data_IF_187362098758
#
_entry.id   IF_187362098758
#
_cell.length_a   1.000
_cell.length_b   1.000
_cell.length_c   1.000
_cell.angle_alpha   90.00
_cell.angle_beta   90.00
_cell.angle_gamma   90.00
#
_symmetry.space_group_name_H-M   'P 1'
#
loop_
_entity.id
_entity.type
_entity.pdbx_description
1 polymer ?
#
# COMPACT_ATOMS: atom_id res chain seq x y z
N UNK A 1 5.72 -5.90 31.71
CA UNK A 1 4.58 -5.91 30.66
C UNK A 1 5.74 -5.67 29.09
N UNK A 2 6.13 -6.93 28.29
CA UNK A 2 6.94 -6.52 27.62
C UNK A 2 6.25 -5.66 26.38
N UNK A 3 6.97 -4.75 25.95
CA UNK A 3 6.68 -3.51 24.98
C UNK A 3 6.80 -4.48 23.52
N UNK A 4 5.41 -4.26 23.12
CA UNK A 4 4.56 -4.54 21.30
C UNK A 4 5.61 -4.00 21.00
N UNK A 5 6.88 -3.13 20.55
CA UNK A 5 7.60 -2.70 20.29
C UNK A 5 8.42 -3.49 19.47
N UNK A 6 8.75 -3.63 17.73
CA UNK A 6 9.88 -3.97 16.80
C UNK A 6 11.46 -3.28 17.85
N UNK A 7 12.07 -4.14 18.27
CA UNK A 7 13.21 -3.34 18.40
C UNK A 7 14.11 -2.19 17.56
N UNK A 8 14.64 -1.84 17.60
CA UNK A 8 15.22 -0.80 16.91
C UNK A 8 16.03 -1.55 15.65
N UNK A 9 16.93 -2.40 16.35
CA UNK A 9 17.92 -3.37 15.39
C UNK A 9 16.82 -3.75 14.37
N UNK A 10 15.68 -3.93 14.33
CA UNK A 10 14.65 -5.16 13.54
C UNK A 10 13.83 -3.97 12.59
N UNK A 11 13.70 -2.87 13.13
CA UNK A 11 13.37 -1.14 12.57
C UNK A 11 14.37 -1.25 11.66
N UNK A 12 15.61 -1.11 11.66
CA UNK A 12 16.66 -0.48 11.14
C UNK A 12 16.68 -1.73 10.11
N UNK A 13 16.74 -3.18 9.79
CA UNK A 13 17.11 -4.08 9.38
C UNK A 13 15.47 -4.13 8.19
N UNK A 14 14.40 -3.73 8.89
CA UNK A 14 13.00 -2.94 7.78
C UNK A 14 13.31 -2.27 6.89
N UNK A 15 14.07 -1.59 7.45
CA UNK A 15 14.17 -0.21 6.36
C UNK A 15 15.30 -0.58 5.63
N UNK A 16 16.10 -1.01 5.87
CA UNK A 16 17.00 -1.65 4.44
C UNK A 16 16.68 -2.20 3.86
N UNK A 17 15.62 -3.49 4.12
CA UNK A 17 14.73 -4.66 3.38
C UNK A 17 14.52 -3.40 1.84
N UNK A 18 13.02 -2.61 2.76
CA UNK A 18 12.88 -1.71 1.92
C UNK A 18 13.47 -0.92 1.11
N UNK A 19 14.22 -0.08 1.52
CA UNK A 19 15.02 0.85 0.74
C UNK A 19 16.08 -0.19 -0.46
N UNK A 20 16.29 -1.42 -0.12
CA UNK A 20 16.95 -2.43 -0.89
C UNK A 20 15.57 -2.80 -2.41
N UNK A 21 14.60 -2.95 -1.70
CA UNK A 21 13.79 -3.26 -2.55
C UNK A 21 13.28 -2.13 -3.36
N UNK A 22 13.02 -1.24 -2.69
CA UNK A 22 12.90 0.26 -3.72
C UNK A 22 13.91 0.48 -4.79
N UNK A 23 15.25 0.61 -4.83
CA UNK A 23 16.18 0.22 -5.36
C UNK A 23 16.11 -0.94 -6.92
N UNK A 24 15.42 -2.13 -6.32
CA UNK A 24 15.62 -3.24 -7.33
C UNK A 24 14.19 -2.89 -7.99
N UNK A 25 13.05 -2.41 -7.27
CA UNK A 25 12.17 -1.69 -8.04
C UNK A 25 12.00 -0.81 -8.98
N UNK A 26 13.05 -0.11 -8.71
CA UNK A 26 12.84 1.42 -9.90
C UNK A 26 13.86 0.66 -10.83
N UNK A 27 15.15 0.21 -10.51
CA UNK A 27 16.16 -0.33 -11.94
C UNK A 27 15.46 -1.20 -12.60
N UNK A 28 14.75 -2.10 -12.16
CA UNK A 28 13.36 -2.86 -12.89
C UNK A 28 12.62 -1.99 -13.58
N UNK A 29 11.77 -0.79 -13.48
CA UNK A 29 10.97 0.32 -14.00
C UNK A 29 11.74 1.01 -15.26
N UNK A 30 13.03 1.18 -14.88
CA UNK A 30 13.74 2.09 -15.89
C UNK A 30 13.94 1.24 -16.63
N UNK A 31 14.33 0.04 -16.76
CA UNK A 31 15.09 -1.27 -17.49
C UNK A 31 13.59 -1.45 -18.30
N UNK A 32 12.36 -1.18 -17.98
CA UNK A 32 10.97 -1.55 -18.55
C UNK A 32 10.28 -0.56 -18.98
N UNK A 33 10.82 0.91 -18.92
CA UNK A 33 10.88 2.18 -19.41
C UNK A 33 11.52 2.08 -20.63
N UNK A 34 13.07 1.92 -20.40
CA UNK A 34 14.21 1.45 -21.45
C UNK A 34 13.70 0.73 -22.52
N UNK A 35 13.14 -0.12 -22.51
CA UNK A 35 12.48 -1.02 -23.40
C UNK A 35 11.29 -1.06 -24.16
N UNK A 36 10.82 -0.07 -23.38
CA UNK A 36 8.78 0.51 -24.24
C UNK A 36 9.62 1.41 -25.10
N UNK A 37 10.48 2.14 -24.53
CA UNK A 37 11.23 3.58 -25.53
C UNK A 37 11.85 3.43 -26.70
N UNK A 38 11.76 1.99 -26.82
CA UNK A 38 12.70 1.40 -27.71
C UNK A 38 12.01 0.34 -29.28
N UNK A 39 10.51 0.41 -28.32
CA UNK A 39 9.40 -0.39 -29.19
C UNK A 39 8.91 0.39 -30.23
N UNK A 40 9.18 0.54 -31.65
CA UNK A 40 8.67 0.98 -32.76
C UNK A 40 7.13 1.54 -32.86
N UNK A 41 6.97 2.63 -33.53
CA UNK A 41 5.99 3.40 -33.19
C UNK A 41 4.31 2.64 -33.77
N UNK A 42 4.35 1.69 -34.46
CA UNK A 42 2.75 1.26 -34.62
C UNK A 42 2.01 1.23 -33.69
N UNK A 43 2.14 1.20 -32.53
CA UNK A 43 1.39 1.10 -31.42
C UNK A 43 1.49 2.24 -30.13
N UNK A 44 2.12 3.14 -30.50
CA UNK A 44 2.36 4.40 -29.58
C UNK A 44 1.09 5.29 -28.94
N UNK A 45 0.17 4.59 -29.03
CA UNK A 45 -1.17 5.52 -28.19
C UNK A 45 -1.08 4.15 -27.18
N UNK A 46 -1.09 3.52 -27.49
CA UNK A 46 -0.68 2.12 -26.18
C UNK A 46 0.01 2.46 -25.19
N UNK A 47 1.16 2.55 -26.09
CA UNK A 47 2.86 2.71 -25.00
C UNK A 47 2.48 3.85 -24.19
N UNK A 48 2.25 5.17 -24.95
CA UNK A 48 1.91 6.39 -23.67
C UNK A 48 0.97 6.55 -22.65
N UNK A 49 0.16 5.04 -22.59
CA UNK A 49 -0.75 5.13 -21.60
C UNK A 49 0.16 4.06 -20.83
N UNK A 50 0.85 3.55 -20.46
CA UNK A 50 1.72 2.28 -19.98
C UNK A 50 2.69 3.12 -19.52
N UNK A 51 3.46 3.98 -19.95
CA UNK A 51 4.25 4.97 -19.59
C UNK A 51 4.40 5.94 -18.69
N UNK A 52 3.00 6.84 -18.96
CA UNK A 52 2.48 7.17 -17.87
C UNK A 52 1.78 6.79 -16.21
N UNK A 53 1.38 5.40 -16.61
CA UNK A 53 1.27 4.67 -15.29
C UNK A 53 2.87 4.15 -14.80
N UNK A 54 3.67 3.69 -15.45
CA UNK A 54 4.99 3.31 -15.00
C UNK A 54 5.69 4.72 -14.48
N UNK A 55 5.50 5.79 -14.89
CA UNK A 55 6.20 7.10 -13.72
C UNK A 55 5.58 7.30 -13.08
N UNK A 56 4.41 7.65 -13.06
CA UNK A 56 3.44 7.58 -11.98
C UNK A 56 3.58 6.72 -10.67
N UNK A 57 4.25 5.33 -11.11
CA UNK A 57 4.18 4.28 -10.01
C UNK A 57 5.85 4.52 -9.41
N UNK A 58 6.45 4.76 -10.26
CA UNK A 58 8.32 5.30 -9.58
C UNK A 58 7.95 6.68 -8.95
N UNK A 59 7.32 7.68 -9.20
CA UNK A 59 7.10 8.92 -8.35
C UNK A 59 6.00 8.05 -7.04
N UNK A 60 5.06 7.60 -6.78
CA UNK A 60 4.95 7.11 -5.69
C UNK A 60 5.95 6.24 -4.99
N UNK A 61 6.75 5.36 -5.50
CA UNK A 61 7.65 4.50 -4.78
C UNK A 61 8.43 5.51 -4.08
N UNK A 62 8.80 6.30 -4.78
CA UNK A 62 9.49 7.33 -4.40
C UNK A 62 9.17 8.05 -3.26
N UNK A 63 8.04 8.29 -3.32
CA UNK A 63 7.01 9.19 -2.56
C UNK A 63 6.77 8.49 -0.88
N UNK A 64 6.30 7.40 -0.84
CA UNK A 64 6.32 6.44 0.53
C UNK A 64 7.49 5.63 0.23
N UNK A 65 8.43 5.17 0.08
CA UNK A 65 9.54 4.55 0.14
C UNK A 65 11.15 5.03 0.41
N UNK A 66 10.79 6.53 0.17
CA UNK A 66 12.02 7.42 0.27
C UNK A 66 11.58 8.80 1.46
N UNK A 67 10.92 9.65 0.61
CA UNK A 67 10.64 10.67 1.42
C UNK A 67 9.56 10.40 1.97
N UNK A 68 8.59 9.29 2.49
CA UNK A 68 7.89 9.25 3.80
C UNK A 68 7.21 7.36 4.21
N UNK A 69 8.52 7.20 4.60
CA UNK A 69 8.64 5.69 4.98
C UNK A 69 7.69 5.45 6.14
N UNK A 70 6.47 4.65 5.81
CA UNK A 70 5.41 4.12 6.72
C UNK A 70 6.15 2.83 7.97
N UNK A 71 5.69 3.33 8.67
CA UNK A 71 5.67 2.02 9.82
C UNK A 71 4.32 1.71 10.48
N UNK A 72 4.16 0.46 10.43
CA UNK A 72 2.73 0.09 11.04
C UNK A 72 2.93 -0.61 12.73
N UNK A 73 2.05 0.03 13.49
CA UNK A 73 1.89 -0.52 14.77
C UNK A 73 1.35 -1.63 14.94
N UNK A 74 2.13 -2.95 14.34
CA UNK A 74 1.27 -3.79 14.84
C UNK A 74 1.16 -4.40 16.17
N UNK A 75 0.61 -4.45 17.03
CA UNK A 75 -0.77 -5.09 16.66
C UNK A 75 -1.96 -3.89 16.68
N UNK A 76 -1.37 -2.39 16.99
CA UNK A 76 -2.34 -1.84 17.10
C UNK A 76 -2.50 -0.75 15.91
N UNK A 77 -3.73 -0.61 15.70
CA UNK A 77 -4.26 -0.06 14.03
C UNK A 77 -3.84 1.42 13.96
N UNK A 78 -2.58 1.68 13.62
CA UNK A 78 -2.05 2.81 13.89
C UNK A 78 -0.63 2.88 12.71
N UNK A 79 -0.07 3.27 13.22
CA UNK A 79 1.66 3.63 12.33
C UNK A 79 2.31 4.83 12.39
N UNK A 80 3.20 5.14 12.59
CA UNK A 80 3.86 6.34 11.95
C UNK A 80 5.17 7.04 10.75
N UNK A 81 5.13 8.04 10.37
CA UNK A 81 5.65 8.16 9.66
C UNK A 81 7.63 8.62 9.79
N UNK A 82 8.37 8.19 8.98
CA UNK A 82 10.20 8.73 9.37
C UNK A 82 9.98 8.83 7.58
N UNK A 83 11.43 8.96 7.14
CA UNK A 83 11.66 9.60 6.20
C UNK A 83 12.40 11.06 5.76
N UNK A 84 13.01 10.84 4.92
CA UNK A 84 13.70 12.28 4.64
C UNK A 84 12.81 13.28 4.71
N UNK A 85 11.32 13.98 3.80
CA UNK A 85 10.41 14.73 4.43
C UNK A 85 10.04 14.85 6.24
N UNK A 86 10.26 13.94 6.52
CA UNK A 86 9.72 13.77 8.17
C UNK A 86 10.84 14.50 9.14
N UNK A 87 11.95 14.09 8.38
CA UNK A 87 13.73 14.42 9.13
C UNK A 87 14.13 15.97 8.92
N UNK A 88 12.94 16.59 7.66
CA UNK A 88 13.07 17.96 7.39
C UNK A 88 12.31 18.84 8.70
N UNK A 89 11.42 18.02 9.07
CA UNK A 89 9.94 18.61 10.01
C UNK A 89 8.88 18.76 9.08
N UNK A 90 8.72 18.28 7.64
CA UNK A 90 7.80 18.73 7.08
C UNK A 90 6.48 18.34 7.49
N UNK A 91 5.58 18.71 7.67
CA UNK A 91 4.26 18.04 8.74
C UNK A 91 3.62 17.39 7.10
N UNK A 92 3.53 16.32 7.59
CA UNK A 92 2.58 14.89 6.61
C UNK A 92 1.61 15.66 6.13
N UNK A 93 0.55 16.46 7.09
CA UNK A 93 -1.02 17.05 6.53
C UNK A 93 -0.43 18.26 5.53
N UNK A 94 0.30 19.03 5.55
CA UNK A 94 0.42 19.71 4.21
C UNK A 94 0.83 19.21 2.88
N UNK A 95 2.02 18.35 3.11
CA UNK A 95 2.31 17.39 2.14
C UNK A 95 1.13 16.59 1.54
N UNK A 96 0.21 16.25 2.38
CA UNK A 96 -0.66 14.93 1.79
C UNK A 96 -2.22 15.98 1.88
N UNK A 97 -2.28 17.24 2.36
CA UNK A 97 -4.14 17.32 2.48
C UNK A 97 -4.23 17.31 0.23
N UNK A 98 -3.32 17.89 -0.51
CA UNK A 98 -3.51 16.83 -1.80
C UNK A 98 -3.41 15.80 -1.86
N UNK A 99 -2.52 15.00 -1.54
CA UNK A 99 -1.80 14.14 -1.66
C UNK A 99 -2.02 12.71 -1.16
N UNK A 100 -3.35 12.83 -0.06
CA UNK A 100 -3.62 12.18 0.47
C UNK A 100 -4.32 11.27 0.05
N UNK A 101 -5.08 11.42 -1.56
CA UNK A 101 -6.46 11.07 -2.30
C UNK A 101 -4.89 10.31 -2.97
N UNK A 102 -3.89 10.76 -2.84
CA UNK A 102 -2.87 10.20 -4.23
C UNK A 102 -2.03 8.53 -2.82
N UNK A 103 -2.17 8.84 -1.63
CA UNK A 103 -1.14 7.91 -0.75
C UNK A 103 -2.63 7.01 -0.78
N UNK A 104 -3.73 7.05 -0.85
CA UNK A 104 -4.68 6.46 -0.59
C UNK A 104 -5.10 5.48 -2.24
N UNK A 105 -4.53 6.30 -3.30
CA UNK A 105 -4.71 5.76 -4.24
C UNK A 105 -3.40 4.96 -4.92
N UNK A 106 -1.94 4.94 -3.84
CA UNK A 106 -1.04 4.30 -4.17
C UNK A 106 -1.90 2.47 -3.38
N UNK A 107 -2.28 2.86 -2.34
CA UNK A 107 -2.83 1.46 -1.51
C UNK A 107 -4.29 0.60 -2.48
N UNK A 108 -5.13 1.20 -3.04
CA UNK A 108 -5.92 0.57 -4.10
C UNK A 108 -5.29 0.36 -5.07
N UNK A 109 -4.07 1.19 -6.29
CA UNK A 109 -3.25 0.70 -7.14
C UNK A 109 -2.72 -0.35 -6.76
N UNK A 110 -1.85 -0.54 -5.52
CA UNK A 110 -1.07 -2.03 -5.14
C UNK A 110 -1.95 -3.21 -4.76
N UNK A 111 -3.39 -2.59 -4.19
CA UNK A 111 -4.42 -3.77 -4.31
C UNK A 111 -4.53 -4.41 -5.44
N UNK A 112 -5.09 -3.76 -6.65
CA UNK A 112 -5.53 -3.90 -7.69
C UNK A 112 -4.82 -4.25 -8.39
N UNK A 113 -3.06 -4.48 -8.46
CA UNK A 113 -2.64 -4.93 -9.35
C UNK A 113 -1.98 -6.08 -8.52
N UNK A 114 -2.29 -6.89 -6.92
CA UNK A 114 -1.96 -8.07 -6.76
C UNK A 114 -3.06 -8.68 -7.00
N UNK A 115 -4.64 -8.23 -7.00
CA UNK A 115 -5.74 -8.35 -7.66
C UNK A 115 -5.61 -8.82 -9.19
N UNK A 116 -4.99 -8.20 -10.08
CA UNK A 116 -4.90 -8.81 -11.29
C UNK A 116 -3.64 -9.93 -11.61
N UNK A 117 -2.35 -9.59 -10.96
CA UNK A 117 -1.60 -10.82 -10.35
C UNK A 117 -2.44 -12.27 -10.12
N UNK A 118 -3.47 -11.95 -9.28
CA UNK A 118 -3.90 -13.06 -8.96
C UNK A 118 -4.82 -13.70 -10.41
N UNK A 119 -5.38 -12.63 -10.46
CA UNK A 119 -6.69 -13.06 -12.37
C UNK A 119 -5.62 -13.78 -13.07
N UNK A 120 -4.90 -13.10 -13.34
CA UNK A 120 -3.90 -14.14 -14.19
C UNK A 120 -3.22 -15.13 -13.64
N UNK A 121 -3.04 -15.41 -12.70
CA UNK A 121 -2.74 -16.70 -12.21
C UNK A 121 -3.82 -17.67 -12.27
N UNK A 122 -5.37 -17.17 -11.84
CA UNK A 122 -6.13 -17.92 -11.96
C UNK A 122 -6.78 -18.31 -13.56
N UNK A 123 -6.66 -17.57 -14.50
CA UNK A 123 -6.70 -17.65 -15.85
C UNK A 123 -5.89 -18.73 -16.43
N UNK A 124 -4.42 -18.42 -15.88
CA UNK A 124 -3.93 -19.21 -16.31
C UNK A 124 -3.88 -21.15 -16.20
N UNK A 125 -4.09 -21.29 -14.67
CA UNK A 125 -4.68 -22.05 -14.22
C UNK A 125 -6.05 -22.71 -14.59
N UNK A 126 -6.95 -22.20 -15.44
CA UNK A 126 -7.70 -22.40 -16.06
C UNK A 126 -8.11 -22.72 -17.32
N UNK A 127 -7.18 -22.43 -17.87
CA UNK A 127 -6.71 -22.76 -18.97
C UNK A 127 -5.85 -23.82 -19.47
N UNK A 128 -5.31 -24.68 -18.35
CA UNK A 128 -4.57 -25.76 -18.41
C UNK A 128 -5.35 -27.25 -17.97
N UNK A 129 -6.72 -26.67 -17.14
CA UNK A 129 -7.73 -27.73 -16.76
C UNK A 129 -8.75 -28.31 -17.63
N UNK A 130 -8.21 -29.50 -17.68
CA UNK A 130 -9.60 -30.12 -18.91
C UNK A 130 -10.80 -30.02 -18.54
N UNK A 131 -11.94 -29.49 -19.76
CA UNK A 131 -13.33 -29.27 -19.98
C UNK A 131 -14.09 -30.39 -18.97
N UNK A 132 -13.66 -31.26 -18.77
CA UNK A 132 -14.87 -32.55 -17.90
C UNK A 132 -14.02 -32.18 -16.41
N UNK A 133 -13.33 -31.59 -15.59
CA UNK A 133 -13.09 -31.82 -14.64
C UNK A 133 -13.57 -30.98 -13.42
N UNK A 134 -14.04 -31.28 -12.67
CA UNK A 134 -14.81 -30.39 -11.42
C UNK A 134 -14.25 -29.19 -11.53
N UNK A 135 -12.94 -28.84 -11.39
CA UNK A 135 -11.95 -28.02 -11.01
C UNK A 135 -12.04 -26.72 -11.77
N UNK A 136 -12.86 -26.74 -13.09
CA UNK A 136 -13.14 -25.99 -14.24
C UNK A 136 -14.13 -25.20 -13.72
N UNK A 137 -13.90 -23.43 -13.55
CA UNK A 137 -14.66 -22.50 -13.59
C UNK A 137 -15.96 -22.24 -14.82
N UNK A 138 -16.91 -21.84 -14.20
CA UNK A 138 -17.87 -21.53 -15.29
C UNK A 138 -18.05 -19.95 -15.61
N UNK A 139 -17.80 -19.63 -17.03
CA UNK A 139 -17.06 -18.37 -17.27
C UNK A 139 -17.57 -17.57 -17.06
N UNK A 140 -18.63 -17.22 -15.82
CA UNK A 140 -19.50 -15.94 -14.79
C UNK A 140 -18.96 -16.06 -13.65
N UNK A 141 -17.73 -17.16 -13.15
CA UNK A 141 -17.31 -17.28 -11.99
C UNK A 141 -16.02 -16.54 -12.25
N UNK A 142 -15.11 -16.05 -12.96
CA UNK A 142 -14.62 -15.88 -12.94
C UNK A 142 -14.70 -14.28 -12.96
N UNK A 143 -15.24 -13.56 -14.21
CA UNK A 143 -15.17 -12.11 -13.87
C UNK A 143 -16.48 -12.10 -12.46
N UNK A 144 -17.01 -12.39 -12.03
CA UNK A 144 -17.71 -12.34 -10.45
C UNK A 144 -16.35 -12.50 -9.25
N UNK A 145 -15.44 -13.77 -9.58
CA UNK A 145 -14.42 -13.07 -8.45
C UNK A 145 -13.57 -12.09 -8.50
N UNK A 146 -13.11 -11.51 -10.50
CA UNK A 146 -12.26 -10.77 -10.32
C UNK A 146 -13.12 -9.18 -9.53
N UNK A 147 -14.39 -8.54 -9.73
CA UNK A 147 -14.94 -7.49 -9.02
C UNK A 147 -14.91 -8.06 -7.85
N UNK A 148 -15.18 -9.55 -7.24
CA UNK A 148 -15.57 -9.25 -5.76
C UNK A 148 -13.92 -9.18 -5.22
N UNK A 149 -12.71 -9.55 -5.68
CA UNK A 149 -11.16 -9.29 -5.23
C UNK A 149 -10.99 -7.54 -5.54
N UNK A 150 -11.06 -7.17 -6.65
CA UNK A 150 -11.21 -5.76 -6.53
C UNK A 150 -12.29 -5.23 -5.61
N UNK A 151 -13.20 -5.67 -5.46
CA UNK A 151 -13.85 -4.82 -4.18
C UNK A 151 -13.33 -5.18 -2.48
N UNK A 152 -13.15 -6.02 -2.50
CA UNK A 152 -12.62 -6.82 -1.03
C UNK A 152 -11.46 -5.80 -1.12
N UNK A 153 -10.36 -5.55 -1.86
CA UNK A 153 -8.78 -5.29 -1.52
C UNK A 153 -8.96 -3.50 -1.82
N UNK A 154 -9.89 -3.18 -2.58
CA UNK A 154 -10.29 -1.44 -3.22
C UNK A 154 -10.85 -0.74 -1.75
N UNK A 155 -11.80 -1.26 -0.86
CA UNK A 155 -12.67 -1.17 0.01
C UNK A 155 -12.07 -0.23 0.91
N UNK A 156 -10.94 -1.21 1.52
CA UNK A 156 -10.45 -0.46 3.10
C UNK A 156 -10.06 0.59 2.78
N UNK A 157 -9.35 0.71 1.61
CA UNK A 157 -8.37 1.87 0.99
C UNK A 157 -9.72 3.26 0.72
N UNK A 158 -10.82 3.04 -0.23
CA UNK A 158 -11.48 3.71 -0.29
C UNK A 158 -12.10 4.46 1.20
N UNK A 159 -12.62 3.52 2.21
CA UNK A 159 -12.93 3.65 3.36
C UNK A 159 -11.96 4.86 4.30
N UNK A 160 -10.99 4.93 3.83
CA UNK A 160 -9.78 5.76 4.58
C UNK A 160 -9.92 7.10 3.66
N UNK A 161 -9.98 7.47 3.30
CA UNK A 161 -10.30 8.16 1.81
C UNK A 161 -11.98 9.10 2.78
N UNK A 162 -12.90 8.45 2.93
CA UNK A 162 -13.94 8.84 3.09
C UNK A 162 -13.90 9.38 4.57
N UNK A 163 -13.48 8.42 5.44
CA UNK A 163 -12.90 8.76 6.88
C UNK A 163 -11.69 9.87 6.96
N UNK A 164 -11.75 11.10 6.88
CA UNK A 164 -10.15 11.65 7.40
C UNK A 164 -9.89 11.55 8.68
N UNK A 165 -8.44 11.23 9.17
CA UNK A 165 -7.90 11.26 10.63
C UNK A 165 -8.19 12.25 11.33
N UNK A 166 -8.57 12.19 12.72
CA UNK A 166 -8.68 13.29 13.20
C UNK A 166 -7.50 13.54 14.17
N UNK A 167 -6.51 14.51 13.63
CA UNK A 167 -5.16 14.21 14.72
C UNK A 167 -5.36 14.53 16.32
N UNK A 168 -6.31 15.58 16.33
CA UNK A 168 -6.71 15.74 17.83
C UNK A 168 -7.10 14.69 18.45
N UNK A 169 -8.18 13.74 18.15
CA UNK A 169 -8.18 12.43 18.70
C UNK A 169 -7.17 11.53 18.43
N UNK A 170 -6.43 10.92 17.56
CA UNK A 170 -5.13 10.68 17.43
C UNK A 170 -4.19 11.16 18.41
N UNK A 171 -4.27 12.02 19.35
CA UNK A 171 -3.14 12.46 20.02
C UNK A 171 -4.13 12.05 21.49
N UNK A 172 -4.92 12.37 21.57
CA UNK A 172 -5.77 11.95 22.79
C UNK A 172 -5.75 10.31 23.20
N UNK A 173 -5.67 9.69 22.05
CA UNK A 173 -5.47 8.05 21.92
C UNK A 173 -4.30 7.76 22.45
N UNK A 174 -3.24 8.08 21.79
CA UNK A 174 -1.74 8.33 22.20
C UNK A 174 -1.39 8.28 23.53
N UNK A 175 -2.03 9.74 24.25
CA UNK A 175 -2.35 9.94 25.46
C UNK A 175 -2.88 9.12 26.76
N UNK A 176 -4.21 8.63 26.00
CA UNK A 176 -4.90 7.72 27.03
C UNK A 176 -4.53 6.08 26.98
N UNK A 177 -3.70 5.86 25.84
CA UNK A 177 -3.01 4.21 25.72
C UNK A 177 -2.59 4.09 26.97
N UNK A 178 -3.06 2.58 27.25
CA UNK A 178 -2.09 1.48 28.11
C UNK A 178 -0.71 1.57 28.18
N UNK A 179 -0.69 1.66 26.49
CA UNK A 179 0.46 0.90 25.55
C UNK A 179 1.49 1.58 25.73
N UNK A 180 1.90 2.96 26.53
CA UNK A 180 2.54 3.63 26.37
C UNK A 180 3.06 4.70 24.98
N UNK A 181 2.40 4.44 24.36
CA UNK A 181 2.92 5.14 22.82
C UNK A 181 3.20 6.24 22.70
N UNK A 182 3.12 6.76 23.59
CA UNK A 182 3.67 8.43 23.89
C UNK A 182 4.90 8.81 22.77
N UNK A 183 6.06 7.71 23.13
CA UNK A 183 7.33 7.90 22.09
C UNK A 183 7.32 7.80 20.72
N UNK A 184 6.35 7.73 19.81
CA UNK A 184 5.93 7.15 18.48
C UNK A 184 5.43 9.09 18.50
N UNK A 185 5.36 9.81 19.41
CA UNK A 185 5.13 11.44 18.71
C UNK A 185 6.85 12.20 18.19
N UNK A 186 7.90 11.12 19.17
CA UNK A 186 8.97 11.61 18.65
C UNK A 186 9.96 11.03 17.50
N UNK A 187 8.77 10.43 17.16
CA UNK A 187 9.85 9.90 16.12
C UNK A 187 8.96 10.05 14.55
N UNK A 188 8.09 11.12 14.30
CA UNK A 188 7.14 12.10 13.08
C UNK A 188 5.88 12.03 13.56
N UNK A 189 5.22 12.27 12.09
CA UNK A 189 3.94 12.08 12.13
C UNK A 189 3.43 10.64 12.11
N UNK A 190 2.38 10.63 13.07
CA UNK A 190 2.06 9.21 13.86
C UNK A 190 0.49 9.14 13.67
N UNK A 191 -0.45 8.49 13.70
CA UNK A 191 -1.66 8.07 13.29
C UNK A 191 -1.86 6.64 14.14
N UNK A 192 -3.64 6.61 15.04
CA UNK A 192 -3.75 5.55 15.11
C UNK A 192 -5.70 5.70 15.27
N UNK A 193 -5.75 4.46 14.91
CA UNK A 193 -7.19 4.50 14.27
C UNK A 193 -8.40 3.65 15.28
N UNK A 194 -8.13 3.33 16.30
CA UNK A 194 -8.43 2.54 17.75
C UNK A 194 -10.36 2.42 17.57
N UNK A 195 -10.77 3.50 17.16
CA UNK A 195 -12.17 3.25 17.53
C UNK A 195 -12.82 3.48 16.39
N UNK A 196 -12.72 3.71 15.38
CA UNK A 196 -13.45 3.84 14.21
C UNK A 196 -14.24 2.66 13.57
N UNK A 197 -13.54 1.43 13.58
CA UNK A 197 -13.16 0.60 12.81
C UNK A 197 -13.50 -1.13 13.47
N UNK A 198 -14.38 -0.94 14.95
CA UNK A 198 -13.72 -2.73 15.94
C UNK A 198 -14.62 -3.47 14.65
N UNK A 199 -15.39 -3.41 14.02
CA UNK A 199 -16.21 -4.23 12.73
C UNK A 199 -15.21 -4.87 11.57
N UNK A 200 -14.25 -3.62 11.28
CA UNK A 200 -13.43 -3.46 10.05
C UNK A 200 -12.04 -3.85 10.60
N UNK A 201 -11.57 -4.06 11.79
CA UNK A 201 -10.43 -4.48 12.37
C UNK A 201 -9.99 -6.00 12.00
N UNK A 202 -10.62 -7.30 11.83
CA UNK A 202 -10.31 -8.10 11.31
C UNK A 202 -9.87 -8.39 9.91
N UNK A 203 -10.79 -7.49 8.98
CA UNK A 203 -10.58 -7.42 7.94
C UNK A 203 -9.15 -6.35 7.19
N UNK A 204 -8.90 -5.49 8.17
CA UNK A 204 -7.86 -4.56 7.85
C UNK A 204 -6.56 -5.38 8.39
N UNK A 205 -6.70 -6.47 9.09
CA UNK A 205 -5.69 -6.92 9.96
C UNK A 205 -5.31 -8.28 8.78
N UNK A 206 -6.54 -8.98 7.82
CA UNK A 206 -6.01 -9.70 6.99
C UNK A 206 -5.45 -9.38 5.64
N UNK A 207 -5.62 -7.85 5.20
CA UNK A 207 -5.47 -7.24 4.06
C UNK A 207 -4.40 -6.50 4.32
N UNK A 208 -3.99 -6.32 5.52
CA UNK A 208 -2.81 -5.63 5.91
C UNK A 208 -1.34 -6.69 6.09
N UNK A 209 -1.66 -7.70 6.36
CA UNK A 209 -0.92 -8.93 5.78
C UNK A 209 -0.93 -9.86 4.78
#
# INVERSE_FOLDING_TARGET
MNSFYLSPQLHHSINFVVILLFCISTFASVFVLYCLLKLSSSHQIGLCRYLIYQTLAIIYDLHFDVLFIGHPLIPLLGGFFDGFLCALGVPIMISVKPLWKCVHLKGITVANMGVGILMCLLYRHQSIILDSSRFKFNRRVVPCAHVILITLFSLPGALFIIFPIDTSRTDKIIEESPLDIACIRNKGFSFVMYDRFELLTPLVFIVSF
#
